data_IF_147133804657
#
_entry.id   IF_147133804657
#
_cell.length_a   1.000
_cell.length_b   1.000
_cell.length_c   1.000
_cell.angle_alpha   90.00
_cell.angle_beta   90.00
_cell.angle_gamma   90.00
#
_symmetry.space_group_name_H-M   'P 1'
#
loop_
_entity.id
_entity.type
_entity.pdbx_description
1 polymer ?
#
# COMPACT_ATOMS: atom_id res chain seq x y z
N UNK A 1 -24.75 -14.04 24.47
CA UNK A 1 -24.12 -12.71 24.71
C UNK A 1 -23.91 -12.22 23.78
N UNK A 2 -23.89 -10.93 23.14
CA UNK A 2 -23.23 -10.35 21.18
C UNK A 2 -22.43 -9.49 22.02
N UNK A 3 -21.18 -8.61 21.18
CA UNK A 3 -20.26 -7.89 21.32
C UNK A 3 -20.38 -7.31 19.93
N UNK A 4 -19.64 -6.26 20.27
CA UNK A 4 -19.88 -5.17 18.34
C UNK A 4 -18.13 -4.42 18.62
N UNK A 5 -17.47 -4.13 17.77
CA UNK A 5 -16.21 -4.00 17.71
C UNK A 5 -16.06 -2.61 16.80
N UNK A 6 -15.97 -1.51 17.70
CA UNK A 6 -15.89 -0.44 16.41
C UNK A 6 -14.25 0.48 17.26
N UNK A 7 -13.55 0.87 15.99
CA UNK A 7 -11.89 1.45 16.35
C UNK A 7 -12.56 3.48 16.59
N UNK A 8 -12.09 3.83 17.81
CA UNK A 8 -12.56 5.43 17.83
C UNK A 8 -11.41 6.05 17.32
N UNK A 9 -9.94 5.71 17.99
CA UNK A 9 -9.03 6.16 17.21
C UNK A 9 -8.04 5.51 16.88
N UNK A 10 -7.58 5.17 15.44
CA UNK A 10 -6.91 4.53 14.28
C UNK A 10 -5.54 4.56 14.35
N UNK A 11 -4.59 3.46 14.36
CA UNK A 11 -3.55 3.34 14.77
C UNK A 11 -2.59 4.55 13.88
N UNK A 12 -1.64 5.10 14.80
CA UNK A 12 -1.39 6.19 14.53
C UNK A 12 0.48 5.82 14.18
N UNK A 13 1.34 4.88 14.47
CA UNK A 13 2.17 4.25 13.97
C UNK A 13 2.70 3.62 13.08
N UNK A 14 3.37 4.49 11.78
CA UNK A 14 3.88 4.20 10.40
C UNK A 14 4.76 2.93 11.17
N UNK A 15 4.67 1.88 9.44
CA UNK A 15 5.47 0.63 9.78
C UNK A 15 6.15 0.66 7.92
N UNK A 16 5.28 1.48 7.33
CA UNK A 16 5.70 1.69 5.81
C UNK A 16 5.87 2.96 5.45
N UNK A 17 6.31 3.96 4.42
CA UNK A 17 5.88 5.31 4.06
C UNK A 17 6.71 4.76 1.98
N UNK A 18 6.21 5.58 1.63
CA UNK A 18 6.43 5.14 -0.04
C UNK A 18 5.89 6.73 -0.47
N UNK A 19 6.85 7.45 -1.03
CA UNK A 19 6.01 8.68 -1.91
C UNK A 19 6.34 8.42 -3.70
N UNK A 20 5.39 8.91 -4.03
CA UNK A 20 4.86 8.67 -5.47
C UNK A 20 3.52 9.71 -5.98
N UNK A 21 4.09 9.73 -7.22
CA UNK A 21 2.74 10.48 -8.24
C UNK A 21 1.50 9.73 -8.29
N UNK A 22 0.86 9.33 -7.20
CA UNK A 22 -0.26 8.24 -7.05
C UNK A 22 -1.19 9.18 -7.75
N UNK A 23 -1.46 10.20 -7.36
CA UNK A 23 -2.91 10.74 -8.26
C UNK A 23 -2.49 10.97 -9.69
N UNK A 24 -1.11 10.84 -10.39
CA UNK A 24 -1.08 10.69 -11.97
C UNK A 24 -0.63 12.34 -12.37
N UNK A 25 -0.49 13.11 -11.27
CA UNK A 25 -0.37 14.54 -12.10
C UNK A 25 1.51 14.79 -11.13
N UNK A 26 1.64 15.90 -11.04
CA UNK A 26 2.69 16.36 -11.01
C UNK A 26 3.38 16.49 -9.04
N UNK A 27 2.00 16.60 -8.45
CA UNK A 27 2.46 16.55 -6.72
C UNK A 27 2.63 15.12 -6.38
N UNK A 28 3.62 15.31 -5.57
CA UNK A 28 3.78 13.93 -4.89
C UNK A 28 3.15 13.64 -3.78
N UNK A 29 2.35 12.58 -3.40
CA UNK A 29 2.10 12.07 -2.09
C UNK A 29 2.58 10.90 -1.47
N UNK A 30 2.37 10.67 -0.20
CA UNK A 30 2.72 9.39 0.75
C UNK A 30 1.70 8.47 1.12
N UNK A 31 1.92 7.21 0.77
CA UNK A 31 1.08 5.88 0.82
C UNK A 31 2.13 5.97 2.07
N UNK A 32 1.31 5.68 3.25
CA UNK A 32 1.59 5.47 4.38
C UNK A 32 0.72 3.95 4.92
N UNK A 33 1.85 2.70 5.57
CA UNK A 33 0.73 1.37 6.33
C UNK A 33 1.25 1.96 7.83
N UNK A 34 -0.14 1.94 8.58
CA UNK A 34 0.28 1.54 10.03
C UNK A 34 -0.22 0.17 10.48
N UNK A 35 0.04 -1.23 9.98
CA UNK A 35 -0.34 -2.45 10.12
C UNK A 35 -1.39 -2.65 9.33
N UNK A 36 -2.52 -2.48 10.13
CA UNK A 36 -3.84 -2.85 8.95
C UNK A 36 -4.63 -1.50 8.61
N UNK A 37 -4.10 -0.57 8.44
CA UNK A 37 -4.72 0.83 7.96
C UNK A 37 -3.70 0.84 6.79
N UNK A 38 -4.18 1.09 5.37
CA UNK A 38 -2.99 1.45 4.51
C UNK A 38 -3.81 3.00 4.39
N UNK A 39 -2.99 4.24 4.25
CA UNK A 39 -3.31 5.78 4.12
C UNK A 39 -2.66 6.43 2.87
N UNK A 40 -3.16 7.37 2.43
CA UNK A 40 -2.71 8.17 1.28
C UNK A 40 -2.39 9.73 2.25
N UNK A 41 -1.50 10.22 1.89
CA UNK A 41 -1.09 11.59 2.66
C UNK A 41 -1.00 12.56 1.39
N UNK A 42 -1.12 13.44 1.30
CA UNK A 42 -0.60 15.07 0.47
C UNK A 42 -0.04 15.90 1.49
N UNK A 43 1.25 15.84 1.21
CA UNK A 43 1.94 17.29 1.70
C UNK A 43 1.27 18.63 0.76
N UNK A 44 1.37 19.13 1.70
CA UNK A 44 1.22 21.03 1.01
C UNK A 44 2.25 21.35 0.97
N UNK A 45 2.68 22.06 -0.18
CA UNK A 45 3.96 22.88 -0.66
C UNK A 45 3.60 23.93 -0.12
N UNK A 46 2.55 24.65 -0.10
CA UNK A 46 2.62 26.43 0.37
C UNK A 46 2.67 26.70 2.24
N UNK A 47 1.90 25.72 2.65
CA UNK A 47 1.57 25.82 4.43
C UNK A 47 2.65 24.80 4.80
N UNK A 48 3.30 23.44 4.24
CA UNK A 48 4.33 22.62 4.83
C UNK A 48 3.42 21.66 5.67
N UNK A 49 1.94 21.77 5.68
CA UNK A 49 1.24 20.74 6.64
C UNK A 49 0.90 19.23 5.53
N UNK A 50 0.59 18.07 6.35
CA UNK A 50 0.41 17.00 5.86
C UNK A 50 -1.15 17.22 6.04
N UNK A 51 -1.75 16.68 4.77
CA UNK A 51 -3.46 16.29 4.43
C UNK A 51 -3.53 14.93 4.27
N UNK A 52 -4.18 13.89 5.24
CA UNK A 52 -4.69 12.73 5.07
C UNK A 52 -5.97 12.95 3.94
N UNK A 53 -5.42 12.41 2.95
CA UNK A 53 -6.42 12.25 1.40
C UNK A 53 -7.41 10.98 1.49
N UNK A 54 -6.62 9.75 1.91
CA UNK A 54 -7.69 8.72 1.79
C UNK A 54 -7.06 7.60 3.01
N UNK A 55 -7.78 6.84 3.83
CA UNK A 55 -7.43 5.82 4.76
C UNK A 55 -8.40 4.83 4.67
N UNK A 56 -8.12 3.61 4.98
CA UNK A 56 -8.38 2.47 3.99
C UNK A 56 -8.24 1.08 5.26
N UNK A 57 -8.76 0.72 6.15
CA UNK A 57 -8.53 -0.65 6.73
C UNK A 57 -8.56 -1.60 5.60
N UNK A 58 -7.64 -2.53 5.38
CA UNK A 58 -7.51 -3.73 4.61
C UNK A 58 -7.34 -4.99 5.29
N UNK A 59 -7.75 -4.60 6.88
CA UNK A 59 -7.82 -6.21 7.60
C UNK A 59 -7.23 -7.47 7.29
N UNK A 60 -6.08 -6.90 7.39
CA UNK A 60 -4.63 -8.11 7.37
C UNK A 60 -3.76 -7.24 7.88
N UNK A 61 -2.10 -7.94 7.89
CA UNK A 61 -0.93 -7.50 8.32
C UNK A 61 0.28 -6.89 6.85
N UNK A 62 -0.05 -5.52 6.60
CA UNK A 62 0.92 -4.94 5.43
C UNK A 62 2.94 -5.70 5.68
N UNK A 63 2.93 -6.07 5.20
CA UNK A 63 4.67 -6.70 5.47
C UNK A 63 5.67 -6.08 4.31
N UNK A 64 5.14 -5.70 3.74
CA UNK A 64 6.26 -5.43 2.64
C UNK A 64 5.55 -3.99 1.56
N UNK A 65 5.63 -2.92 1.46
CA UNK A 65 4.88 -2.20 0.44
C UNK A 65 5.75 -1.36 -0.34
N UNK A 66 5.53 -1.53 -1.87
CA UNK A 66 6.66 -0.46 -2.80
C UNK A 66 5.76 -0.02 -4.15
N UNK A 67 6.08 1.48 -4.46
CA UNK A 67 5.76 2.15 -5.44
C UNK A 67 6.40 1.52 -6.70
N UNK A 68 6.15 1.43 -7.78
CA UNK A 68 6.73 1.47 -9.41
C UNK A 68 5.77 2.11 -10.37
N UNK A 69 6.53 2.35 -11.30
CA UNK A 69 5.73 2.85 -12.70
C UNK A 69 5.86 2.07 -13.48
N UNK A 70 5.37 2.18 -14.49
CA UNK A 70 5.53 1.49 -15.96
C UNK A 70 6.23 2.53 -17.11
N UNK A 71 7.05 2.32 -18.06
CA UNK A 71 7.84 2.82 -18.98
C UNK A 71 6.86 3.69 -19.83
N UNK A 72 7.08 5.00 -19.49
CA UNK A 72 6.17 5.98 -20.33
C UNK A 72 4.98 6.09 -19.39
N UNK A 73 5.07 5.70 -18.22
CA UNK A 73 3.35 6.54 -17.34
C UNK A 73 3.70 7.36 -16.51
N UNK A 74 2.49 8.11 -16.03
CA UNK A 74 2.70 9.35 -15.30
C UNK A 74 2.32 8.25 -13.95
N UNK A 75 1.74 7.96 -13.34
CA UNK A 75 1.18 7.35 -12.32
C UNK A 75 1.81 6.26 -11.81
N UNK A 76 2.35 6.40 -10.52
CA UNK A 76 2.87 5.71 -9.49
C UNK A 76 1.71 4.29 -9.41
N UNK A 77 2.17 2.66 -9.12
CA UNK A 77 1.29 2.09 -8.97
C UNK A 77 1.20 1.66 -7.29
N UNK A 78 1.10 1.07 -6.81
CA UNK A 78 1.44 0.52 -5.22
C UNK A 78 1.42 -1.27 -5.39
N UNK A 79 2.15 -1.71 -4.75
CA UNK A 79 2.46 -3.10 -4.46
C UNK A 79 2.49 -3.68 -2.92
N UNK A 80 1.61 -4.12 -2.55
CA UNK A 80 1.38 -4.33 -1.26
C UNK A 80 1.69 -6.09 -1.10
N UNK A 81 2.68 -6.73 -0.42
CA UNK A 81 2.65 -7.82 0.22
C UNK A 81 1.87 -7.75 1.67
N UNK A 82 1.75 -8.71 1.99
CA UNK A 82 0.52 -9.24 2.70
C UNK A 82 0.46 -10.47 3.82
N UNK A 83 0.12 -10.92 4.84
CA UNK A 83 0.01 -12.42 5.48
C UNK A 83 -1.21 -13.18 4.61
N UNK A 84 -1.72 -12.45 3.65
CA UNK A 84 -2.94 -12.76 2.49
C UNK A 84 -2.36 -14.42 2.11
N UNK A 85 -1.40 -14.28 1.70
CA UNK A 85 -0.72 -15.24 0.84
C UNK A 85 -0.73 -15.11 -0.89
N UNK A 86 -1.24 -13.70 -0.91
CA UNK A 86 -1.29 -12.67 -1.75
C UNK A 86 -0.56 -11.71 -2.55
N UNK A 87 -0.28 -11.11 -3.68
CA UNK A 87 0.22 -9.95 -3.92
C UNK A 87 -0.28 -8.89 -4.12
N UNK A 88 -0.72 -7.73 -4.09
CA UNK A 88 -2.57 -6.89 -4.70
C UNK A 88 -0.76 -5.74 -5.17
N UNK A 89 -1.46 -5.56 -6.43
CA UNK A 89 -1.19 -3.73 -7.03
C UNK A 89 -2.49 -3.27 -6.86
N UNK A 90 -2.28 -1.84 -6.11
CA UNK A 90 -3.16 -1.08 -6.42
C UNK A 90 -3.16 0.14 -7.07
N UNK A 91 -3.82 1.02 -7.71
CA UNK A 91 -4.03 2.68 -8.18
C UNK A 91 -4.96 3.03 -6.94
N UNK A 92 -4.07 4.48 -7.18
CA UNK A 92 -5.23 5.58 -6.55
C UNK A 92 -6.36 5.73 -7.44
N UNK A 93 -7.38 6.09 -7.39
CA UNK A 93 -8.25 6.81 -8.26
C UNK A 93 -8.54 8.42 -7.11
N UNK A 94 -8.29 9.49 -7.86
CA UNK A 94 -8.64 10.88 -7.26
C UNK A 94 -10.30 10.76 -7.50
N UNK A 95 -10.68 10.77 -8.16
CA UNK A 95 -12.29 11.11 -8.85
C UNK A 95 -12.88 10.17 -7.71
N UNK A 96 -12.45 8.72 -7.46
CA UNK A 96 -14.11 8.12 -6.57
C UNK A 96 -13.41 8.12 -4.91
N UNK A 97 -11.89 8.60 -4.81
CA UNK A 97 -10.91 8.66 -3.55
C UNK A 97 -10.94 7.39 -2.63
N UNK A 98 -10.94 6.57 -3.90
CA UNK A 98 -10.57 4.70 -3.50
C UNK A 98 -9.26 4.52 -4.01
N UNK A 99 -8.73 3.25 -3.40
CA UNK A 99 -7.71 2.24 -3.81
C UNK A 99 -8.88 1.53 -4.84
N UNK A 100 -8.19 1.45 -5.69
CA UNK A 100 -9.05 0.20 -7.12
C UNK A 100 -7.56 -1.08 -6.86
N UNK A 101 -8.12 -2.11 -6.81
CA UNK A 101 -7.50 -3.05 -6.84
C UNK A 101 -7.21 -3.98 -8.22
N UNK A 102 -6.55 -3.53 -8.97
CA UNK A 102 -5.81 -3.21 -10.25
C UNK A 102 -5.75 -5.05 -10.73
N UNK A 103 -4.73 -5.58 -9.67
CA UNK A 103 -4.40 -7.24 -9.74
C UNK A 103 -3.97 -7.75 -8.93
N UNK A 104 -4.21 -9.05 -8.65
CA UNK A 104 -4.65 -10.03 -7.47
C UNK A 104 -4.34 -10.92 -7.44
N UNK A 105 -2.80 -11.51 -7.24
CA UNK A 105 -2.15 -13.25 -7.49
C UNK A 105 -2.23 -13.88 -6.42
N UNK A 106 -2.74 -15.09 -6.30
CA UNK A 106 -2.61 -15.97 -5.11
C UNK A 106 -1.38 -16.97 -4.96
N UNK A 107 -0.20 -17.22 -4.85
CA UNK A 107 0.23 -18.06 -4.50
C UNK A 107 0.66 -18.35 -3.67
N UNK A 108 0.39 -18.52 -2.37
CA UNK A 108 0.37 -19.33 -1.06
C UNK A 108 -1.03 -19.36 0.15
N UNK A 109 -0.08 -19.81 1.05
CA UNK A 109 -1.51 -19.97 2.47
C UNK A 109 -1.59 -18.19 3.18
N UNK A 110 -2.61 -18.14 3.73
CA UNK A 110 -2.44 -17.23 4.41
C UNK A 110 -1.71 -17.25 5.74
N UNK A 111 -1.16 -16.21 6.73
CA UNK A 111 -0.06 -16.24 7.68
C UNK A 111 0.86 -15.51 7.37
N UNK A 112 1.23 -14.56 8.41
CA UNK A 112 2.98 -14.55 8.69
C UNK A 112 4.04 -15.63 8.59
N UNK A 113 3.99 -16.66 7.71
CA UNK A 113 4.45 -17.74 7.62
C UNK A 113 6.13 -17.80 7.31
N UNK A 114 6.99 -18.36 7.88
CA UNK A 114 8.60 -18.40 7.36
C UNK A 114 8.72 -18.59 5.85
N UNK A 115 8.24 -19.83 4.92
CA UNK A 115 8.11 -20.01 3.72
C UNK A 115 7.36 -19.65 2.48
N UNK A 116 6.50 -18.50 2.93
CA UNK A 116 5.33 -17.80 2.60
C UNK A 116 5.67 -16.55 1.80
N UNK A 117 5.87 -16.17 0.89
CA UNK A 117 6.33 -14.44 0.77
C UNK A 117 5.55 -13.59 1.08
N UNK A 118 6.38 -12.25 1.19
CA UNK A 118 5.45 -11.39 1.70
C UNK A 118 6.41 -10.59 2.85
N UNK A 119 7.05 -10.67 2.91
CA UNK A 119 8.00 -10.17 3.94
C UNK A 119 8.89 -8.97 3.28
N UNK A 120 9.71 -9.51 2.46
CA UNK A 120 10.14 -8.54 1.06
C UNK A 120 10.08 -8.58 -0.23
N UNK A 121 9.62 -7.16 -0.60
CA UNK A 121 9.50 -6.94 -1.78
C UNK A 121 10.26 -5.91 -1.98
N UNK A 122 10.75 -6.05 -3.67
CA UNK A 122 11.59 -5.09 -4.58
C UNK A 122 10.71 -5.30 -5.88
N UNK A 123 11.13 -3.83 -6.82
CA UNK A 123 10.50 -3.47 -7.71
C UNK A 123 11.68 -3.00 -8.61
N UNK A 124 11.55 -3.60 -9.82
CA UNK A 124 12.37 -2.96 -11.07
C UNK A 124 12.26 -1.43 -11.20
N UNK A 125 13.40 -0.68 -11.03
CA UNK A 125 12.90 1.03 -11.49
C UNK A 125 12.45 1.60 -12.78
N UNK A 126 12.52 0.79 -13.72
CA UNK A 126 11.65 0.75 -14.97
C UNK A 126 10.13 0.55 -15.25
N UNK A 127 10.12 -0.38 -13.65
CA UNK A 127 8.59 -1.08 -13.56
C UNK A 127 8.55 -2.38 -14.49
N UNK A 128 9.65 -2.89 -14.82
CA UNK A 128 9.22 -4.09 -15.67
C UNK A 128 8.91 -5.41 -15.00
N UNK A 129 9.07 -5.64 -13.99
CA UNK A 129 9.30 -6.95 -13.00
C UNK A 129 9.15 -6.38 -11.45
N UNK A 130 8.22 -7.46 -10.99
CA UNK A 130 8.24 -7.22 -9.75
C UNK A 130 8.98 -8.59 -8.55
N UNK A 131 9.45 -8.61 -7.36
CA UNK A 131 9.86 -9.98 -6.77
C UNK A 131 9.53 -9.50 -5.15
N UNK A 132 8.85 -10.74 -4.95
CA UNK A 132 8.34 -11.19 -3.90
C UNK A 132 8.78 -12.32 -2.73
N UNK A 133 9.43 -11.99 -1.82
CA UNK A 133 9.88 -13.00 -0.96
C UNK A 133 10.06 -13.07 0.61
N UNK A 134 10.64 -14.29 0.98
CA UNK A 134 10.06 -15.21 2.47
C UNK A 134 11.54 -14.55 2.80
N UNK A 135 11.64 -14.75 4.20
CA UNK A 135 12.61 -14.36 5.41
C UNK A 135 13.62 -15.52 5.46
N UNK A 136 13.53 -16.19 4.71
CA UNK A 136 14.81 -17.37 4.79
C UNK A 136 15.57 -17.29 3.09
#
# INVERSE_FOLDING_TARGET
MFLYNLTLQRATGISYAIHGNFSGTKQQEIVVSRGKILELLRPDPNTGKVHTLLTVEVFGVIRSLMAFRLTGGTKDYIVVGSDSGRIVILEYQPSKNVFEKIHQETFGKSGCRRIVPGQYLAVDPKGRAVMITIVD
#
